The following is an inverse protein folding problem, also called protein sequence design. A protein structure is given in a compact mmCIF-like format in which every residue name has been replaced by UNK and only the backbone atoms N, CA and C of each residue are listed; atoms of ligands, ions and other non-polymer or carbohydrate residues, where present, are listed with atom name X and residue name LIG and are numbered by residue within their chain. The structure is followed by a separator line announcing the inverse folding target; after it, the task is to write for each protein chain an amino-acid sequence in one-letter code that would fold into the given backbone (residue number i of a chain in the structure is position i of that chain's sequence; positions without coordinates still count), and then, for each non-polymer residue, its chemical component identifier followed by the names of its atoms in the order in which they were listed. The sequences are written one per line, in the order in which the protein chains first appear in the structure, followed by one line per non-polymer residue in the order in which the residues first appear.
data_IF_311367771596
#
_entry.id   IF_311367771596
#
_cell.length_a   1.000
_cell.length_b   1.000
_cell.length_c   1.000
_cell.angle_alpha   90.00
_cell.angle_beta   90.00
_cell.angle_gamma   90.00
#
_symmetry.space_group_name_H-M   'P 1'
#
loop_
_entity.id
_entity.type
_entity.pdbx_description
1 polymer ?
#
# COMPACT_ATOMS: atom_id res chain seq x y z
N UNK A 1 -9.56 -17.16 -28.70
CA UNK A 1 -9.36 -16.82 -27.34
C UNK A 1 -10.38 -15.33 -27.54
N UNK A 2 -10.94 -14.88 -26.96
CA UNK A 2 -11.99 -13.32 -26.60
C UNK A 2 -10.92 -13.17 -26.12
N UNK A 3 -9.85 -11.85 -26.52
CA UNK A 3 -9.51 -10.89 -26.12
C UNK A 3 -10.53 -9.73 -25.01
N UNK A 4 -10.61 -10.16 -23.50
CA UNK A 4 -11.36 -9.39 -22.71
C UNK A 4 -10.83 -7.50 -23.16
N UNK A 5 -11.71 -7.74 -23.58
CA UNK A 5 -11.25 -5.58 -23.89
C UNK A 5 -11.66 -5.08 -22.42
N UNK A 6 -10.19 -4.66 -21.76
CA UNK A 6 -10.43 -3.75 -20.78
C UNK A 6 -10.89 -2.45 -20.55
N UNK A 7 -11.70 -2.09 -20.13
CA UNK A 7 -12.42 -0.80 -19.96
C UNK A 7 -11.80 0.70 -19.00
N UNK A 8 -12.14 1.81 -19.43
CA UNK A 8 -11.80 2.49 -17.95
C UNK A 8 -12.50 2.65 -16.98
N UNK A 9 -13.37 2.33 -17.10
CA UNK A 9 -14.40 2.77 -15.43
C UNK A 9 -14.30 1.13 -14.80
N UNK A 10 -14.10 0.23 -15.58
CA UNK A 10 -13.77 -0.95 -14.81
C UNK A 10 -12.55 -1.04 -14.13
N UNK A 11 -11.34 0.13 -14.73
CA UNK A 11 -9.75 0.08 -14.06
C UNK A 11 -10.46 1.13 -12.74
N UNK A 12 -11.12 2.06 -13.27
CA UNK A 12 -10.95 3.49 -12.25
C UNK A 12 -12.06 2.34 -10.37
N UNK A 13 -12.60 1.67 -10.99
CA UNK A 13 -13.22 0.81 -9.81
C UNK A 13 -12.15 0.08 -9.21
N UNK A 14 -11.70 -0.66 -9.88
CA UNK A 14 -10.56 -1.58 -9.39
C UNK A 14 -9.35 -0.61 -8.75
N UNK A 15 -9.08 0.26 -9.32
CA UNK A 15 -8.04 1.22 -8.30
C UNK A 15 -8.97 2.02 -7.32
N UNK A 16 -10.22 2.27 -7.08
CA UNK A 16 -10.42 2.92 -5.96
C UNK A 16 -10.42 1.46 -5.02
N UNK A 17 -10.74 0.09 -5.54
CA UNK A 17 -11.12 -0.54 -4.83
C UNK A 17 -9.31 -1.03 -3.91
N UNK A 18 -8.13 -0.90 -5.40
CA UNK A 18 -7.04 -0.90 -4.36
C UNK A 18 -6.46 0.14 -3.52
N UNK A 19 -7.09 0.87 -3.87
CA UNK A 19 -6.65 2.45 -2.70
C UNK A 19 -7.44 2.22 -1.45
N UNK A 20 -8.82 1.77 -1.44
CA UNK A 20 -9.52 1.34 -0.25
C UNK A 20 -9.30 0.57 0.64
N UNK A 21 -8.25 -0.65 -0.01
CA UNK A 21 -8.20 -2.03 0.58
C UNK A 21 -5.78 -2.02 0.98
N UNK A 22 -5.76 -0.93 0.23
CA UNK A 22 -4.36 -1.03 0.12
C UNK A 22 -4.09 -2.49 -0.56
N UNK A 23 -4.98 -2.85 -1.08
CA UNK A 23 -4.14 -4.27 -2.16
C UNK A 23 -3.11 -4.16 -3.41
N UNK A 24 -1.84 -3.64 -3.24
CA UNK A 24 -0.77 -3.51 -4.05
C UNK A 24 -0.37 -4.70 -4.86
N UNK A 25 -0.70 -5.67 -4.43
CA UNK A 25 -0.58 -7.20 -4.95
C UNK A 25 -1.65 -7.14 -6.53
N UNK A 26 -3.09 -6.93 -6.12
CA UNK A 26 -4.12 -6.91 -7.05
C UNK A 26 -3.82 -5.31 -7.78
N UNK A 27 -3.08 -4.51 -7.87
CA UNK A 27 -2.32 -3.09 -8.11
C UNK A 27 -1.37 -3.38 -9.48
N UNK A 28 -0.79 -4.18 -8.60
CA UNK A 28 1.06 -4.52 -9.68
C UNK A 28 0.16 -5.85 -10.62
N UNK A 29 -0.73 -6.36 -10.51
CA UNK A 29 -1.62 -6.93 -11.86
C UNK A 29 -1.71 -6.73 -12.65
N UNK A 30 -2.97 -5.54 -12.30
CA UNK A 30 -3.40 -4.47 -12.94
C UNK A 30 -2.26 -4.04 -13.85
N UNK A 31 -1.37 -3.00 -13.40
CA UNK A 31 -0.37 -2.75 -13.75
C UNK A 31 0.50 -3.20 -15.23
N UNK A 32 0.48 -4.82 -14.54
CA UNK A 32 1.09 -5.44 -15.88
C UNK A 32 0.42 -5.73 -16.81
N UNK A 33 -0.98 -5.80 -16.85
CA UNK A 33 -1.95 -6.00 -17.49
C UNK A 33 -2.06 -4.96 -18.51
N UNK A 34 -1.97 -3.65 -18.01
CA UNK A 34 -2.28 -2.51 -18.47
C UNK A 34 -1.53 -1.74 -19.67
N UNK A 35 -0.62 -2.43 -18.56
CA UNK A 35 1.19 -1.83 -19.50
C UNK A 35 1.08 -2.52 -20.63
N UNK A 36 0.93 -4.10 -20.68
CA UNK A 36 1.37 -4.68 -21.84
C UNK A 36 0.27 -4.17 -23.00
N UNK A 37 -1.24 -4.37 -22.42
CA UNK A 37 -2.23 -3.80 -22.93
C UNK A 37 -1.86 -2.48 -24.14
N UNK A 38 -0.98 -1.44 -23.43
CA UNK A 38 -0.66 0.06 -24.18
C UNK A 38 0.61 -0.30 -24.73
N UNK A 39 1.26 -1.16 -24.82
CA UNK A 39 2.68 -1.41 -25.09
C UNK A 39 2.22 -2.32 -26.48
N UNK A 40 1.18 -3.31 -26.17
CA UNK A 40 1.19 -3.88 -27.74
C UNK A 40 0.02 -3.53 -28.54
N UNK A 41 -0.89 -2.28 -28.04
CA UNK A 41 -1.99 -1.62 -28.92
C UNK A 41 -1.11 -0.32 -29.46
N UNK A 42 -1.69 0.09 -30.34
CA UNK A 42 -1.99 1.51 -31.29
C UNK A 42 -2.32 2.35 -30.79
N UNK A 43 -2.65 2.75 -29.84
CA UNK A 43 -3.96 3.51 -29.03
C UNK A 43 -3.05 4.92 -29.08
N UNK A 44 -2.13 5.30 -28.68
CA UNK A 44 -1.01 6.41 -28.72
C UNK A 44 -1.18 6.70 -29.91
N UNK A 45 -1.28 6.74 -31.18
CA UNK A 45 -1.37 6.76 -32.78
C UNK A 45 -3.10 7.00 -32.96
N UNK A 46 -3.30 5.93 -32.72
CA UNK A 46 -5.30 5.73 -33.61
C UNK A 46 -6.39 6.33 -32.08
N UNK A 47 -5.77 6.76 -31.47
CA UNK A 47 -6.78 7.28 -30.13
C UNK A 47 -5.85 8.25 -29.08
N UNK A 48 -5.29 9.75 -29.14
CA UNK A 48 -4.23 9.79 -28.46
C UNK A 48 -4.96 9.94 -26.66
N UNK A 49 -6.38 10.52 -27.16
CA UNK A 49 -7.14 10.61 -25.69
C UNK A 49 -7.61 9.76 -24.93
N UNK A 50 -7.92 8.75 -25.51
CA UNK A 50 -7.66 7.32 -24.76
C UNK A 50 -6.40 7.03 -24.23
N UNK A 51 -5.16 6.83 -25.40
CA UNK A 51 -4.19 6.31 -24.62
C UNK A 51 -4.01 7.52 -22.95
N UNK A 52 -4.35 8.71 -22.83
CA UNK A 52 -4.01 9.79 -22.28
C UNK A 52 -4.36 9.04 -20.80
N UNK A 53 -5.91 8.55 -20.83
CA UNK A 53 -6.79 8.57 -19.85
C UNK A 53 -6.85 7.41 -19.74
N UNK A 54 -6.02 6.31 -20.15
CA UNK A 54 -5.06 4.71 -19.60
C UNK A 54 -4.01 5.14 -19.38
N UNK A 55 -3.05 6.15 -19.89
CA UNK A 55 -2.13 6.12 -19.07
C UNK A 55 -1.97 6.81 -17.50
N UNK A 56 -2.53 7.93 -17.51
CA UNK A 56 -3.08 8.08 -16.12
C UNK A 56 -3.66 7.47 -15.48
N UNK A 57 -4.31 6.31 -15.57
CA UNK A 57 -5.18 4.77 -14.93
C UNK A 57 -3.60 4.38 -14.10
N UNK A 58 -2.58 4.03 -15.41
CA UNK A 58 -1.44 3.04 -15.33
C UNK A 58 -0.51 4.04 -14.05
N UNK A 59 -0.13 4.89 -14.33
CA UNK A 59 0.14 6.21 -13.64
C UNK A 59 -0.20 5.76 -12.08
N UNK A 60 -1.48 5.72 -11.82
CA UNK A 60 -1.83 5.24 -10.62
C UNK A 60 -1.44 3.98 -10.00
N UNK A 61 -1.95 2.91 -10.93
CA UNK A 61 -1.49 1.67 -10.62
C UNK A 61 0.03 1.52 -9.96
N UNK A 62 1.04 2.32 -10.60
CA UNK A 62 2.49 2.26 -10.26
C UNK A 62 2.60 2.76 -8.92
N UNK A 63 2.15 3.46 -8.40
CA UNK A 63 1.98 4.25 -7.13
C UNK A 63 1.23 3.46 -6.26
N UNK A 64 0.32 2.74 -6.72
CA UNK A 64 -0.54 1.72 -5.64
C UNK A 64 0.49 0.66 -5.46
N UNK A 65 0.67 0.48 -6.65
CA UNK A 65 1.68 -0.93 -6.88
C UNK A 65 3.55 -0.64 -6.32
N UNK A 66 3.92 0.90 -5.56
CA UNK A 66 4.94 1.22 -5.58
C UNK A 66 5.99 -0.05 -4.60
N UNK A 67 5.56 -1.04 -4.03
CA UNK A 67 6.02 -1.90 -3.41
C UNK A 67 6.86 -2.83 -4.40
N UNK A 68 6.42 -3.10 -5.26
CA UNK A 68 7.01 -4.15 -6.59
C UNK A 68 8.27 -3.52 -7.05
N UNK A 69 8.86 -1.95 -7.05
CA UNK A 69 9.65 -1.35 -7.84
C UNK A 69 10.73 -1.46 -6.81
N UNK A 70 12.26 -1.17 -7.53
CA UNK A 70 13.40 -1.83 -6.46
C UNK A 70 14.24 -0.91 -7.22
N UNK A 71 13.82 -0.03 -8.63
CA UNK A 71 14.68 1.40 -9.28
C UNK A 71 14.64 2.70 -8.43
N UNK A 72 15.30 3.00 -7.56
CA UNK A 72 15.16 4.47 -6.92
C UNK A 72 15.11 5.07 -8.75
N UNK A 73 15.87 5.21 -9.24
CA UNK A 73 15.90 6.55 -10.44
C UNK A 73 14.44 6.36 -10.94
N UNK A 74 13.97 5.41 -11.32
CA UNK A 74 12.33 5.53 -11.76
C UNK A 74 11.42 5.96 -10.52
N UNK A 75 11.25 5.49 -9.41
CA UNK A 75 10.93 5.91 -8.31
C UNK A 75 10.71 7.54 -8.14
N UNK A 76 12.02 8.16 -8.16
CA UNK A 76 12.31 9.18 -8.29
C UNK A 76 11.68 10.17 -9.12
N UNK A 77 11.88 9.76 -10.66
CA UNK A 77 10.87 9.98 -11.76
C UNK A 77 9.88 10.07 -11.60
N UNK A 78 8.84 8.96 -10.77
CA UNK A 78 7.44 8.71 -11.02
C UNK A 78 7.06 10.03 -9.84
N UNK A 79 7.85 9.71 -8.86
CA UNK A 79 7.68 11.10 -7.62
C UNK A 79 7.58 12.22 -8.31
N UNK A 80 8.43 12.55 -8.87
CA UNK A 80 8.87 14.09 -9.26
C UNK A 80 7.85 14.95 -10.78
N UNK A 81 7.33 13.51 -11.32
CA UNK A 81 6.73 14.16 -12.80
C UNK A 81 5.59 14.22 -12.00
N UNK A 82 5.01 12.91 -11.17
CA UNK A 82 3.38 12.46 -11.07
C UNK A 82 2.69 12.47 -10.07
N UNK A 83 3.73 12.98 -9.25
CA UNK A 83 2.83 13.37 -7.36
C UNK A 83 1.47 13.98 -7.29
N UNK A 84 1.12 14.85 -8.26
CA UNK A 84 -0.56 14.70 -8.52
C UNK A 84 -1.59 13.56 -9.00
N UNK A 85 -1.05 12.75 -8.91
CA UNK A 85 -1.66 11.01 -9.24
C UNK A 85 -1.78 11.00 -7.74
N UNK A 86 -1.01 10.93 -6.77
CA UNK A 86 -1.26 10.59 -5.49
C UNK A 86 -2.20 11.42 -4.61
N UNK A 87 -2.53 12.76 -5.33
CA UNK A 87 -3.53 13.52 -4.35
C UNK A 87 -4.94 13.16 -4.80
N UNK A 88 -5.30 12.64 -5.93
CA UNK A 88 -6.53 11.94 -6.58
C UNK A 88 -6.58 10.52 -5.82
N UNK A 89 -5.72 9.79 -5.31
CA UNK A 89 -5.65 8.26 -4.13
C UNK A 89 -6.32 9.17 -2.48
N UNK A 90 -7.58 8.45 -2.07
CA UNK A 90 -7.62 8.64 -0.88
C UNK A 90 -7.08 8.58 0.25
N UNK A 91 -7.02 7.04 0.08
CA UNK A 91 -6.63 6.41 1.44
C UNK A 91 -4.89 6.25 1.28
N UNK A 92 -3.82 6.59 -0.14
CA UNK A 92 -2.72 6.37 -0.35
C UNK A 92 -1.61 6.74 0.90
N UNK A 93 -1.10 6.30 1.34
CA UNK A 93 0.19 7.03 2.24
C UNK A 93 1.67 6.37 1.28
N UNK A 94 1.78 7.52 0.92
CA UNK A 94 3.25 7.56 -0.14
C UNK A 94 4.08 7.25 0.35
N UNK A 95 4.21 7.59 2.12
CA UNK A 95 5.87 7.18 2.46
C UNK A 95 5.31 6.08 2.94
N UNK A 96 4.58 5.27 3.56
CA UNK A 96 4.47 4.12 4.10
C UNK A 96 5.34 3.12 3.00
N UNK A 97 4.53 3.41 1.70
CA UNK A 97 5.25 2.81 0.03
C UNK A 97 6.94 3.27 -0.36
N UNK A 98 6.98 4.01 -0.07
CA UNK A 98 8.84 4.62 0.13
C UNK A 98 9.22 3.68 1.28
N UNK A 99 8.94 3.96 2.67
CA UNK A 99 9.28 2.83 3.68
C UNK A 99 9.30 1.39 3.98
N UNK A 100 8.16 1.19 3.20
CA UNK A 100 8.25 -0.50 2.91
C UNK A 100 9.75 -0.83 1.69
N UNK A 101 9.74 0.15 0.83
CA UNK A 101 11.01 -0.12 -0.41
C UNK A 101 12.48 0.38 0.37
N UNK A 102 12.40 1.10 1.01
CA UNK A 102 13.66 1.68 1.79
C UNK A 102 13.89 0.06 2.47
N UNK A 103 13.17 -0.63 3.54
CA UNK A 103 13.41 -1.42 4.52
C UNK A 103 14.28 -2.56 3.70
N UNK A 104 13.81 -2.72 2.36
CA UNK A 104 14.47 -3.79 1.34
C UNK A 104 16.15 -3.44 1.16
N UNK A 105 16.81 -2.20 1.53
CA UNK A 105 18.08 -1.78 1.42
C UNK A 105 18.60 -2.19 2.18
N UNK A 106 19.73 -2.84 2.85
CA UNK A 106 20.37 -3.24 3.99
C UNK A 106 20.85 -2.22 4.72
N UNK A 107 21.53 -1.23 3.52
CA UNK A 107 22.74 -0.74 4.26
C UNK A 107 22.24 0.97 4.24
N UNK A 108 21.97 1.23 5.39
CA UNK A 108 21.63 2.39 5.82
C UNK A 108 22.46 3.96 5.61
N UNK A 109 23.48 3.98 5.06
CA UNK A 109 23.84 5.04 4.51
C UNK A 109 23.39 5.14 2.57
N UNK A 110 23.43 4.16 2.72
CA UNK A 110 22.05 3.91 0.87
C UNK A 110 21.14 4.22 0.96
N UNK A 111 19.93 4.28 2.46
CA UNK A 111 18.98 4.31 2.17
C UNK A 111 19.53 5.77 2.72
N UNK A 112 19.70 6.67 3.37
CA UNK A 112 20.19 8.24 3.18
C UNK A 112 20.49 8.60 2.31
N UNK A 113 21.01 7.82 1.10
CA UNK A 113 21.23 8.27 -0.31
C UNK A 113 20.32 8.97 -1.35
N UNK A 114 19.28 7.35 -1.14
CA UNK A 114 18.36 7.11 -1.76
C UNK A 114 17.31 8.30 -1.22
N UNK A 115 17.11 8.64 -0.34
CA UNK A 115 16.16 9.80 0.58
C UNK A 115 16.74 11.13 0.36
N UNK A 116 18.15 11.54 0.18
CA UNK A 116 19.08 12.69 -0.79
C UNK A 116 18.39 12.92 -1.90
N UNK A 117 18.67 11.34 -2.74
CA UNK A 117 18.19 11.62 -4.05
C UNK A 117 16.75 12.38 -4.31
N UNK A 118 15.81 11.35 -3.71
CA UNK A 118 14.20 11.99 -3.46
C UNK A 118 14.12 13.30 -3.15
N UNK A 119 14.50 13.79 -2.22
CA UNK A 119 14.40 15.09 -1.87
C UNK A 119 15.49 16.02 -3.25
N UNK A 120 16.07 15.90 -3.85
CA UNK A 120 16.77 16.49 -5.17
C UNK A 120 15.56 16.36 -6.07
N UNK A 121 15.23 15.61 -6.27
CA UNK A 121 14.22 15.03 -7.37
C UNK A 121 12.86 15.76 -6.70
N UNK A 122 12.62 16.21 -5.83
CA UNK A 122 11.32 16.74 -5.48
C UNK A 122 11.71 18.27 -5.68
N UNK A 123 12.94 18.69 -5.14
CA UNK A 123 12.96 20.10 -5.17
C UNK A 123 13.44 20.69 -6.91
N UNK A 124 14.21 20.03 -7.40
CA UNK A 124 14.07 20.32 -8.72
C UNK A 124 12.88 20.07 -9.70
N UNK A 125 11.46 19.06 -9.58
CA UNK A 125 10.36 19.25 -10.10
C UNK A 125 9.65 20.18 -10.13
N UNK A 126 9.29 20.37 -11.59
CA UNK A 126 8.59 21.63 -12.27
C UNK A 126 6.82 21.50 -12.31
N UNK A 127 6.77 19.87 -11.94
CA UNK A 127 5.17 19.56 -11.63
C UNK A 127 4.59 20.24 -11.08
N UNK A 128 3.69 21.33 -12.20
CA UNK A 128 2.07 21.61 -11.09
C UNK A 128 1.33 21.59 -9.98
N UNK A 129 1.09 21.62 -9.11
CA UNK A 129 0.27 20.82 -8.02
C UNK A 129 -0.81 21.59 -7.85
N UNK A 130 -0.36 23.33 -7.74
CA UNK A 130 -1.75 24.36 -7.84
C UNK A 130 -2.07 24.76 -8.86
N UNK A 131 -3.04 24.88 -9.31
CA UNK A 131 -3.62 25.92 -10.31
C UNK A 131 -3.62 27.20 -10.06
N UNK A 132 -3.11 28.26 -10.84
CA UNK A 132 -3.14 29.82 -10.40
C UNK A 132 -4.69 30.54 -10.41
N UNK A 133 -5.40 30.32 -11.43
CA UNK A 133 -6.69 30.60 -11.90
C UNK A 133 -7.72 30.43 -10.67
N UNK A 134 -7.39 29.58 -9.05
CA UNK A 134 -8.27 29.40 -8.64
C UNK A 134 -7.90 30.63 -7.10
N UNK A 135 -7.00 31.19 -7.81
CA UNK A 135 -5.74 32.88 -6.56
C UNK A 135 -5.01 33.39 -7.65
N UNK A 136 -6.23 34.99 -8.13
CA UNK A 136 -6.22 35.53 -8.76
C UNK A 136 -5.55 36.48 -8.43
N UNK A 137 -5.52 36.54 -6.93
CA UNK A 137 -5.07 38.08 -5.60
C UNK A 137 -3.51 37.45 -5.60
N UNK A 138 -3.21 36.41 -6.20
CA UNK A 138 -1.97 36.13 -5.37
C UNK A 138 -1.18 35.76 -6.59
N UNK A 139 -0.06 36.76 -7.07
CA UNK A 139 0.43 36.59 -8.15
C UNK A 139 1.64 35.84 -7.93
N UNK A 140 2.30 35.59 -6.89
CA UNK A 140 3.67 34.97 -6.60
C UNK A 140 3.01 33.78 -5.53
N UNK A 141 2.10 33.06 -5.89
CA UNK A 141 1.66 31.88 -5.07
C UNK A 141 3.08 30.64 -6.16
N UNK A 142 3.57 30.01 -5.36
CA UNK A 142 4.15 28.46 -5.41
C UNK A 142 3.16 27.89 -6.25
N UNK A 143 3.33 27.05 -7.35
CA UNK A 143 2.72 26.31 -8.14
C UNK A 143 3.11 25.06 -8.31
N UNK A 144 4.38 24.79 -8.61
CA UNK A 144 4.86 23.85 -8.55
C UNK A 144 5.44 22.77 -7.07
N UNK A 145 5.87 21.42 -7.32
CA UNK A 145 6.32 20.65 -6.21
C UNK A 145 7.54 21.58 -5.82
N UNK A 146 8.53 21.77 -6.39
CA UNK A 146 9.77 22.19 -6.34
C UNK A 146 9.60 23.52 -5.70
N UNK A 147 8.98 24.80 -6.35
CA UNK A 147 8.63 25.98 -5.77
C UNK A 147 7.95 26.00 -4.63
N UNK A 148 7.21 24.84 -4.17
CA UNK A 148 6.76 24.44 -2.69
C UNK A 148 7.67 23.58 -1.39
N UNK A 149 8.44 23.18 -2.13
CA UNK A 149 9.50 22.65 -1.12
C UNK A 149 10.78 23.99 -0.80
N UNK A 150 11.14 24.92 -1.79
CA UNK A 150 11.81 25.86 -1.57
C UNK A 150 10.55 26.59 -0.71
N UNK A 151 9.74 26.99 -0.58
CA UNK A 151 8.58 28.03 -0.29
C UNK A 151 8.58 27.19 1.90
N UNK A 152 8.86 26.11 1.41
CA UNK A 152 8.87 25.16 3.24
C UNK A 152 10.39 25.53 3.68
N UNK A 153 11.42 25.37 3.12
CA UNK A 153 12.78 26.09 3.27
C UNK A 153 12.91 26.97 3.75
N UNK A 154 12.67 28.33 2.78
CA UNK A 154 12.67 29.49 3.68
C UNK A 154 12.01 30.11 4.83
N UNK A 155 10.65 29.03 5.34
CA UNK A 155 9.78 29.60 6.46
C UNK A 155 10.49 28.23 7.82
N UNK A 156 10.55 27.54 7.35
CA UNK A 156 10.85 26.36 8.33
C UNK A 156 12.07 25.88 8.51
N UNK A 157 13.06 26.10 7.40
CA UNK A 157 14.61 25.98 7.15
C UNK A 157 14.86 24.33 6.95
N UNK A 158 16.03 23.74 7.39
CA UNK A 158 16.27 22.84 6.21
C UNK A 158 16.84 21.55 7.22
N UNK A 159 16.97 21.84 8.88
CA UNK A 159 16.68 21.20 9.82
C UNK A 159 15.13 20.34 9.84
N UNK A 160 15.41 19.16 11.06
CA UNK A 160 14.62 18.51 10.93
C UNK A 160 13.11 19.50 12.46
N UNK A 161 12.51 19.50 11.31
CA UNK A 161 11.24 20.45 11.24
C UNK A 161 10.26 19.79 12.94
N UNK A 162 10.02 20.73 14.10
CA UNK A 162 9.14 19.96 15.84
C UNK A 162 7.52 20.18 14.75
N UNK A 163 7.06 19.64 15.67
CA UNK A 163 5.35 19.74 15.30
C UNK A 163 5.15 20.95 15.39
N UNK A 164 5.23 21.96 15.92
CA UNK A 164 5.06 23.10 16.37
C UNK A 164 5.20 24.23 15.06
N UNK A 165 6.36 23.60 14.85
CA UNK A 165 6.70 24.63 13.74
C UNK A 165 6.29 24.18 12.38
N UNK A 166 5.66 23.25 12.08
CA UNK A 166 5.30 22.26 10.59
C UNK A 166 3.80 22.73 10.59
N UNK A 167 2.78 23.16 12.03
CA UNK A 167 1.58 23.29 12.39
C UNK A 167 2.07 24.62 12.07
N UNK A 168 2.61 25.79 12.59
CA UNK A 168 2.88 27.03 12.46
C UNK A 168 2.57 26.88 11.08
N UNK A 169 3.92 26.61 10.36
CA UNK A 169 3.53 26.60 8.92
C UNK A 169 2.71 26.32 8.07
N UNK A 170 1.73 25.64 8.29
CA UNK A 170 0.42 25.06 7.30
C UNK A 170 -1.20 25.94 8.13
N UNK A 171 -0.79 26.69 9.12
CA UNK A 171 -1.73 27.59 9.62
C UNK A 171 -1.80 28.72 9.47
N UNK A 172 -0.26 29.41 9.21
CA UNK A 172 -0.07 30.43 9.39
C UNK A 172 0.46 31.45 8.37
N UNK A 173 1.42 30.40 6.93
CA UNK A 173 2.28 30.68 6.33
C UNK A 173 1.23 31.71 5.46
N UNK A 174 1.83 32.82 4.85
CA UNK A 174 0.88 33.73 4.01
C UNK A 174 0.54 32.88 2.70
N UNK A 175 1.64 31.63 2.30
CA UNK A 175 0.98 31.22 0.87
C UNK A 175 0.19 29.98 1.53
N UNK A 176 -0.27 29.80 2.35
CA UNK A 176 -0.99 28.30 2.75
C UNK A 176 -2.40 28.67 3.46
N UNK A 177 -2.14 30.03 4.29
CA UNK A 177 -3.95 30.74 4.59
C UNK A 177 -4.52 31.01 3.37
N UNK A 178 -4.04 31.31 1.85
CA UNK A 178 -4.95 31.63 1.50
C UNK A 178 -5.41 30.21 0.34
N UNK A 179 -4.68 29.23 0.74
CA UNK A 179 -5.48 28.04 -0.03
C UNK A 179 -6.61 27.69 0.15
N UNK A 180 -7.37 26.76 -1.26
CA UNK A 180 -8.55 25.61 -0.31
C UNK A 180 -8.38 24.81 0.31
N UNK A 181 -9.25 24.12 0.80
CA UNK A 181 -8.97 22.94 1.90
C UNK A 181 -8.15 21.70 1.06
N UNK A 182 -8.77 21.44 -0.25
CA UNK A 182 -8.04 20.40 -1.40
C UNK A 182 -6.85 20.84 -1.52
N UNK A 183 -6.27 21.78 -1.68
CA UNK A 183 -4.65 22.40 -1.87
C UNK A 183 -4.41 22.47 -0.70
N UNK A 184 -4.55 22.51 0.44
CA UNK A 184 -4.12 22.68 1.84
C UNK A 184 -3.70 21.33 1.99
N UNK A 185 -4.08 20.17 1.59
CA UNK A 185 -4.06 18.70 1.80
C UNK A 185 -3.27 18.27 0.79
N UNK A 186 -2.68 18.94 -0.43
CA UNK A 186 -1.80 18.54 -1.47
C UNK A 186 -0.19 19.25 -0.60
N UNK A 187 -0.38 20.23 0.62
CA UNK A 187 0.82 20.74 0.51
C UNK A 187 0.93 20.20 1.65
N UNK A 188 0.17 19.52 2.37
CA UNK A 188 0.09 18.84 3.84
C UNK A 188 0.60 17.61 3.35
N UNK A 189 0.00 16.84 2.47
CA UNK A 189 1.16 15.11 2.23
C UNK A 189 2.54 15.64 1.63
N UNK A 190 2.88 16.84 0.76
CA UNK A 190 4.11 16.78 0.23
C UNK A 190 5.20 17.43 1.57
N UNK A 191 4.89 18.22 2.40
CA UNK A 191 5.24 18.36 3.77
C UNK A 191 5.75 17.30 4.35
N UNK A 192 4.82 16.81 4.40
CA UNK A 192 4.78 15.31 5.32
C UNK A 192 6.01 14.30 4.86
N UNK A 193 5.88 14.24 3.77
CA UNK A 193 6.84 13.43 2.58
C UNK A 193 7.98 13.94 2.93
N UNK A 194 8.20 15.00 2.76
CA UNK A 194 9.44 16.07 2.49
C UNK A 194 10.41 15.84 3.92
N UNK A 195 9.94 15.67 4.81
CA UNK A 195 10.19 16.13 6.52
C UNK A 195 9.99 14.44 6.77
N UNK A 196 9.27 13.76 5.99
CA UNK A 196 10.22 11.84 6.57
C UNK A 196 11.20 11.88 5.44
N UNK A 197 11.65 12.20 4.68
CA UNK A 197 12.91 12.13 3.79
C UNK A 197 14.18 12.70 4.19
N UNK A 198 13.94 13.73 5.33
CA UNK A 198 15.08 14.47 5.97
C UNK A 198 15.41 13.56 6.88
N UNK A 199 14.78 12.43 7.66
CA UNK A 199 15.12 12.19 8.81
C UNK A 199 16.18 10.96 8.25
N UNK A 200 17.17 11.03 8.68
CA UNK A 200 18.32 10.27 8.60
C UNK A 200 18.41 8.74 9.58
N UNK A 201 18.29 7.66 8.30
CA UNK A 201 18.06 5.91 8.95
C UNK A 201 18.96 5.87 10.01
N UNK A 202 19.99 6.24 10.36
CA UNK A 202 20.84 6.20 11.82
C UNK A 202 20.25 6.97 12.87
N UNK A 203 18.99 7.70 12.82
CA UNK A 203 18.51 8.21 13.61
C UNK A 203 17.68 7.40 14.27
N UNK A 204 16.54 7.51 16.01
CA UNK A 204 15.61 6.90 15.93
C UNK A 204 14.66 7.33 15.26
N UNK A 205 14.21 8.25 15.20
CA UNK A 205 12.94 8.91 14.62
C UNK A 205 13.22 8.36 12.98
N UNK A 206 14.55 8.15 12.13
CA UNK A 206 14.58 7.80 10.76
C UNK A 206 14.29 6.20 10.14
N UNK A 207 14.68 5.74 11.76
CA UNK A 207 14.87 4.19 11.61
C UNK A 207 13.71 3.76 10.89
N UNK A 208 13.35 3.08 10.01
CA UNK A 208 12.61 2.68 9.07
C UNK A 208 11.62 1.15 10.05
N UNK A 209 12.99 0.19 10.76
CA UNK A 209 12.79 -0.86 11.08
C UNK A 209 12.12 -0.72 12.20
N UNK A 210 10.95 -1.98 12.01
CA UNK A 210 10.26 -2.44 14.16
C UNK A 210 11.29 -2.92 14.99
N UNK A 211 11.85 -2.63 16.15
CA UNK A 211 12.42 -3.54 16.99
C UNK A 211 11.44 -3.75 18.29
N UNK A 212 11.44 -5.38 18.34
CA UNK A 212 10.45 -5.96 18.74
C UNK A 212 11.29 -5.45 20.44
N UNK A 213 10.79 -5.26 21.62
CA UNK A 213 11.63 -4.95 22.90
C UNK A 213 10.73 -5.46 24.07
N UNK A 214 11.14 -6.22 24.61
CA UNK A 214 10.55 -6.87 25.76
C UNK A 214 10.96 -5.92 27.34
N UNK A 215 9.99 -5.57 28.25
CA UNK A 215 10.30 -4.40 29.08
C UNK A 215 9.18 -5.29 30.31
N UNK A 216 9.92 -5.73 31.60
CA UNK A 216 9.02 -6.31 32.58
C UNK A 216 8.14 -7.37 32.43
N UNK A 217 8.22 -8.10 31.13
CA UNK A 217 7.64 -9.30 30.21
C UNK A 217 6.55 -8.63 29.78
N UNK A 218 6.56 -7.60 29.17
CA UNK A 218 5.75 -7.04 28.18
C UNK A 218 6.27 -6.66 26.73
N UNK A 219 5.70 -7.18 26.28
CA UNK A 219 6.21 -6.91 24.39
C UNK A 219 5.77 -5.10 23.61
N UNK A 220 6.44 -4.64 23.51
CA UNK A 220 6.92 -2.65 22.87
C UNK A 220 7.17 -3.38 21.67
N UNK A 221 6.85 -2.48 20.44
CA UNK A 221 7.58 -2.27 19.52
C UNK A 221 7.53 -0.82 19.30
N UNK A 222 9.71 -0.35 18.95
CA UNK A 222 10.23 0.80 19.15
C UNK A 222 10.11 0.28 17.54
N UNK A 223 9.47 2.19 17.13
CA UNK A 223 9.08 2.85 15.72
C UNK A 223 9.67 4.11 16.07
N UNK A 224 9.82 4.59 14.71
CA UNK A 224 10.17 5.73 14.92
C UNK A 224 10.50 6.72 16.06
N UNK A 225 11.46 6.63 16.60
CA UNK A 225 11.80 6.97 18.40
C UNK A 225 11.09 6.83 18.90
N UNK A 226 9.58 6.24 19.01
CA UNK A 226 8.26 6.44 20.09
C UNK A 226 8.31 4.08 20.80
N UNK A 227 8.04 4.30 21.56
CA UNK A 227 7.94 2.62 22.11
C UNK A 227 6.46 2.63 22.54
N UNK A 228 5.67 1.72 21.53
CA UNK A 228 4.06 1.38 21.69
C UNK A 228 4.20 0.04 21.40
N UNK A 229 2.65 0.06 22.75
CA UNK A 229 2.47 -1.34 23.64
C UNK A 229 1.76 -2.28 22.63
N UNK A 230 2.46 -4.00 21.90
CA UNK A 230 2.30 -4.50 21.22
C UNK A 230 0.72 -4.78 21.50
N UNK A 231 0.27 -4.99 22.61
CA UNK A 231 -1.67 -5.04 23.15
C UNK A 231 -2.68 -3.99 22.45
N UNK A 232 -1.77 -2.68 21.75
CA UNK A 232 -2.46 -1.74 21.29
C UNK A 232 -2.35 -1.82 19.63
N UNK A 233 -1.21 -2.37 19.18
CA UNK A 233 -0.93 -2.98 17.78
C UNK A 233 -2.42 -4.20 17.57
N UNK A 234 -2.55 -5.01 18.35
CA UNK A 234 -3.18 -6.04 18.03
C UNK A 234 -5.18 -5.89 18.00
N UNK A 235 -5.47 -5.01 18.69
CA UNK A 235 -6.33 -3.91 18.41
C UNK A 235 -6.53 -3.91 17.36
N UNK A 236 -5.19 -3.33 16.02
CA UNK A 236 -5.47 -3.01 14.80
C UNK A 236 -5.73 -4.04 13.96
N UNK A 237 -5.08 -5.28 14.15
CA UNK A 237 -5.24 -6.48 13.21
C UNK A 237 -5.91 -7.21 13.75
N UNK A 238 -6.86 -6.63 15.01
CA UNK A 238 -7.79 -8.05 15.45
C UNK A 238 -9.13 -7.43 14.45
N UNK A 239 -9.36 -6.24 13.76
CA UNK A 239 -10.47 -5.47 12.89
C UNK A 239 -10.05 -6.57 10.93
N UNK A 240 -8.96 -7.28 11.11
CA UNK A 240 -8.89 -7.79 9.96
C UNK A 240 -8.02 -9.45 9.72
N UNK A 241 -7.93 -10.26 11.20
CA UNK A 241 -8.32 -11.48 11.72
C UNK A 241 -9.99 -11.49 12.15
N UNK A 242 -10.45 -12.25 10.87
CA UNK A 242 -11.93 -12.85 10.58
C UNK A 242 -12.05 -13.37 11.90
N UNK A 243 -13.95 -13.51 12.45
CA UNK A 243 -14.50 -13.82 13.65
C UNK A 243 -13.98 -15.07 14.54
N UNK A 244 -13.79 -14.60 15.46
CA UNK A 244 -12.76 -15.46 16.77
C UNK A 244 -13.26 -16.99 16.65
N UNK A 245 -11.97 -17.63 16.21
CA UNK A 245 -11.90 -19.36 16.66
C UNK A 245 -12.95 -19.28 17.28
N UNK A 246 -13.86 -20.57 16.88
CA UNK A 246 -15.06 -21.24 17.66
C UNK A 246 -13.93 -22.51 18.49
N UNK A 247 -14.79 -23.18 19.63
CA UNK A 247 -14.17 -24.03 20.58
C UNK A 247 -13.42 -25.01 19.82
N UNK A 248 -13.97 -25.71 19.09
CA UNK A 248 -14.06 -26.87 18.08
C UNK A 248 -12.51 -26.39 17.50
N UNK A 249 -12.07 -24.91 16.86
CA UNK A 249 -11.06 -24.79 16.06
C UNK A 249 -9.87 -24.64 17.15
N UNK A 250 -10.27 -24.40 18.05
CA UNK A 250 -8.96 -24.24 19.34
C UNK A 250 -8.83 -25.71 19.44
N UNK A 251 -9.48 -26.65 19.80
CA UNK A 251 -9.42 -27.90 19.93
C UNK A 251 -8.01 -28.79 18.50
N UNK A 252 -9.17 -28.33 17.27
CA UNK A 252 -8.11 -28.78 16.19
C UNK A 252 -6.53 -28.49 16.34
N UNK A 253 -6.20 -27.07 16.88
CA UNK A 253 -5.39 -26.33 16.65
C UNK A 253 -4.13 -27.05 18.31
N UNK A 254 -4.72 -27.35 18.96
CA UNK A 254 -4.08 -28.22 20.11
C UNK A 254 -3.56 -30.09 19.64
N UNK A 255 -4.99 -30.35 18.95
CA UNK A 255 -4.47 -31.54 18.78
C UNK A 255 -3.43 -31.17 17.42
N UNK A 256 -3.14 -30.76 16.50
CA UNK A 256 -1.96 -30.68 15.59
C UNK A 256 -0.75 -30.73 16.22
N UNK A 257 -0.80 -30.02 17.63
CA UNK A 257 0.79 -29.83 18.20
C UNK A 257 1.05 -31.36 18.45
N UNK A 258 0.22 -31.52 19.02
CA UNK A 258 0.09 -32.87 19.62
C UNK A 258 0.75 -34.34 18.57
N UNK A 259 0.55 -34.09 17.59
CA UNK A 259 0.95 -35.25 16.38
C UNK A 259 2.33 -35.28 16.48
N UNK A 260 3.30 -36.44 16.58
CA UNK A 260 4.62 -36.48 16.67
C UNK A 260 5.47 -36.11 15.08
N UNK A 261 6.13 -35.28 14.55
CA UNK A 261 6.95 -35.19 13.57
C UNK A 261 7.25 -36.21 13.49
N UNK A 262 6.81 -37.48 12.72
CA UNK A 262 7.65 -38.72 12.04
C UNK A 262 8.50 -37.96 10.21
N UNK A 263 9.99 -37.97 10.50
CA UNK A 263 11.07 -37.81 9.42
C UNK A 263 10.54 -39.45 8.23
N UNK A 264 10.17 -39.01 7.34
CA UNK A 264 10.56 -40.06 6.20
C UNK A 264 10.44 -41.47 5.89
N UNK A 265 9.89 -41.10 4.23
CA UNK A 265 10.07 -42.34 3.61
C UNK A 265 8.76 -43.15 3.63
N UNK A 266 7.55 -42.73 2.15
CA UNK A 266 6.74 -43.40 2.52
C UNK A 266 5.79 -42.64 1.15
N UNK A 267 6.83 -42.06 -0.04
CA UNK A 267 5.49 -41.63 -0.80
C UNK A 267 5.45 -42.61 -2.15
N UNK A 268 4.26 -42.26 -2.55
CA UNK A 268 4.09 -43.05 -3.72
C UNK A 268 2.98 -44.13 -3.61
N UNK A 269 1.48 -44.34 -3.11
CA UNK A 269 0.59 -44.89 -2.79
C UNK A 269 -0.57 -44.20 -2.62
N UNK A 270 -0.31 -43.61 -1.67
CA UNK A 270 -1.34 -42.87 -0.21
C UNK A 270 -1.92 -41.63 -0.27
N UNK A 271 -1.38 -40.65 -2.01
CA UNK A 271 -1.73 -39.65 -2.36
C UNK A 271 -2.96 -39.44 -2.65
N UNK A 272 -4.11 -40.45 -3.54
CA UNK A 272 -4.82 -40.21 -3.95
C UNK A 272 -6.55 -40.67 -3.18
N UNK A 273 -5.99 -41.48 -2.06
CA UNK A 273 -7.17 -41.56 -0.74
C UNK A 273 -6.75 -40.39 0.47
N UNK A 274 -5.63 -39.95 0.17
CA UNK A 274 -5.50 -38.92 1.38
C UNK A 274 -5.84 -37.34 1.14
N UNK A 275 -5.82 -37.20 -0.07
CA UNK A 275 -7.11 -35.76 -1.34
C UNK A 275 -8.38 -36.28 -0.70
N UNK A 276 -8.81 -36.86 -1.21
CA UNK A 276 -10.65 -37.38 -0.97
C UNK A 276 -10.86 -37.25 0.22
N UNK A 277 -10.08 -36.91 1.17
CA UNK A 277 -10.72 -37.39 3.14
C UNK A 277 -10.20 -36.43 3.37
N UNK A 278 -8.95 -35.39 3.02
CA UNK A 278 -8.75 -34.05 3.19
C UNK A 278 -10.18 -33.52 2.50
N UNK A 279 -10.71 -33.66 1.23
CA UNK A 279 -11.47 -32.50 0.74
C UNK A 279 -13.07 -32.70 1.45
N UNK A 280 -13.13 -33.88 2.09
CA UNK A 280 -14.48 -34.32 2.51
C UNK A 280 -14.46 -33.63 3.86
N UNK A 281 -13.71 -33.53 4.90
CA UNK A 281 -13.31 -32.73 5.57
C UNK A 281 -13.63 -30.81 5.00
N UNK A 282 -12.77 -31.08 4.52
CA UNK A 282 -13.33 -29.07 3.92
C UNK A 282 -14.43 -29.14 3.58
N UNK A 283 -15.10 -30.03 2.68
CA UNK A 283 -16.66 -30.09 2.50
C UNK A 283 -17.71 -30.10 3.75
N UNK A 284 -17.12 -31.04 4.40
CA UNK A 284 -17.78 -30.61 5.89
C UNK A 284 -18.27 -29.48 6.75
N UNK A 285 -16.82 -28.91 6.92
CA UNK A 285 -16.90 -27.49 7.23
C UNK A 285 -17.30 -26.96 6.63
N UNK A 286 -17.61 -26.56 5.28
CA UNK A 286 -18.00 -25.48 4.27
C UNK A 286 -19.49 -25.71 4.55
N UNK A 287 -20.17 -27.22 4.55
CA UNK A 287 -21.75 -27.14 4.86
C UNK A 287 -22.27 -26.61 6.03
N UNK A 288 -21.75 -26.61 7.28
CA UNK A 288 -21.47 -26.27 8.38
C UNK A 288 -22.12 -24.62 8.17
N UNK A 289 -21.58 -23.78 7.59
CA UNK A 289 -21.72 -22.48 7.00
C UNK A 289 -23.35 -22.05 6.58
N UNK A 290 -24.04 -23.49 6.19
CA UNK A 290 -24.93 -22.74 5.61
C UNK A 290 -26.13 -23.17 6.78
N UNK A 291 -27.67 -22.88 6.57
CA UNK A 291 -28.60 -23.07 7.54
C UNK A 291 -29.18 -24.50 6.66
N UNK A 292 -29.48 -25.60 7.74
CA UNK A 292 -30.59 -26.58 7.67
C UNK A 292 -31.13 -26.37 6.36
N UNK A 293 -31.64 -27.15 5.15
CA UNK A 293 -32.44 -27.44 4.20
C UNK A 293 -31.76 -26.17 3.00
N UNK A 294 -30.87 -25.58 3.42
CA UNK A 294 -30.61 -24.21 1.78
C UNK A 294 -30.53 -25.64 0.60
N UNK A 295 -30.20 -24.44 -0.12
CA UNK A 295 -29.96 -25.56 -1.77
C UNK A 295 -28.73 -25.58 -1.77
N UNK A 296 -27.57 -24.78 -1.43
CA UNK A 296 -26.07 -24.62 -0.77
C UNK A 296 -25.94 -26.27 -0.24
N UNK A 297 -26.19 -25.87 0.80
CA UNK A 297 -26.04 -27.25 2.02
C UNK A 297 -26.13 -28.75 1.58
N UNK A 298 -27.44 -28.85 0.43
CA UNK A 298 -27.73 -29.93 -0.45
C UNK A 298 -26.94 -30.43 -1.36
N UNK A 299 -26.63 -28.78 -1.96
CA UNK A 299 -25.37 -29.62 -3.09
C UNK A 299 -23.81 -29.90 -2.33
N UNK A 300 -23.84 -29.71 -1.56
CA UNK A 300 -22.16 -30.06 -0.69
C UNK A 300 -22.58 -31.45 -0.22
N UNK A 301 -23.41 -31.59 0.60
CA UNK A 301 -23.89 -32.70 0.96
C UNK A 301 -24.01 -34.16 0.30
N UNK A 302 -24.19 -33.47 -1.18
CA UNK A 302 -24.41 -34.49 -2.75
C UNK A 302 -22.80 -34.79 -2.80
N UNK A 303 -22.21 -33.61 -3.25
CA UNK A 303 -20.73 -34.16 -3.61
C UNK A 303 -19.93 -34.81 -2.23
N UNK A 304 -20.34 -34.64 -0.94
CA UNK A 304 -19.77 -35.23 -0.28
C UNK A 304 -20.07 -36.76 -0.38
N UNK A 305 -21.05 -37.39 -0.73
CA UNK A 305 -21.81 -38.42 -0.78
C UNK A 305 -21.04 -38.86 -2.18
N UNK A 306 -21.03 -38.48 -3.18
CA UNK A 306 -20.16 -39.06 -4.26
C UNK A 306 -18.67 -38.92 -4.16
N UNK A 307 -17.96 -38.50 -3.46
CA UNK A 307 -16.51 -38.71 -3.05
C UNK A 307 -16.37 -39.97 -1.73
N UNK A 308 -17.42 -40.33 -1.05
CA UNK A 308 -17.62 -41.32 -0.18
C UNK A 308 -17.81 -42.55 -0.81
N UNK A 309 -18.44 -42.55 -2.25
CA UNK A 309 -18.66 -43.53 -2.82
C UNK A 309 -17.69 -44.13 -3.64
N UNK A 310 -16.54 -43.46 -4.64
CA UNK A 310 -15.30 -44.05 -4.76
C UNK A 310 -14.29 -44.40 -3.95
#
# INVERSE_FOLDING_TARGET
MVEKKITIEELKSQIKSYDEYDDFKGAYGAYKELKKYLDESDLRFSNPELFKQFFNLLTKLKFLSLNYFDNWEEIGDLISKHLDKVFELEHFDLWNKIETNLLSTDDMDERDQIKKGLIKKLSESDKVIINKIGYPQKSNLPLTIGDWIKDINVNVGYKNTSSFEKTKYLTNSSNIIVLKNEDKRKIKILFDLYEKLKLSSKTPQGYEDEVPIEIDGELYIFRRGMMEPLKNILKYTKDLSGPPKTQEEKKIDELKERLPQEEGVGKMAIEEGISDTQKIDELKTIANRYKDNSLQRRAIEEEIRKLERK
#
